data_IF_295970392507
#
_entry.id   IF_295970392507
#
_cell.length_a   1.000
_cell.length_b   1.000
_cell.length_c   1.000
_cell.angle_alpha   90.00
_cell.angle_beta   90.00
_cell.angle_gamma   90.00
#
_symmetry.space_group_name_H-M   'P 1'
#
loop_
_entity.id
_entity.type
_entity.pdbx_description
1 polymer ?
#
# COMPACT_ATOMS: atom_id res chain seq x y z
N UNK A 1 1.67 -25.72 -7.59
CA UNK A 1 1.60 -25.33 -5.92
C UNK A 1 0.64 -24.09 -6.01
N UNK A 2 -0.48 -23.97 -5.28
CA UNK A 2 -1.22 -23.16 -4.94
C UNK A 2 -0.63 -21.75 -3.94
N UNK A 3 -0.28 -21.22 -4.96
CA UNK A 3 0.28 -19.90 -5.12
C UNK A 3 -1.07 -19.18 -4.00
N UNK A 4 -1.04 -18.87 -2.58
CA UNK A 4 -1.40 -17.69 -2.05
C UNK A 4 -1.62 -16.21 -2.97
N UNK A 5 -3.07 -16.19 -3.35
CA UNK A 5 -3.21 -14.76 -3.80
C UNK A 5 -2.65 -13.41 -3.16
N UNK A 6 -1.24 -13.22 -3.43
CA UNK A 6 -0.82 -11.72 -2.42
C UNK A 6 -1.30 -10.74 -2.98
N UNK A 7 -1.94 -9.51 -2.38
CA UNK A 7 -2.04 -8.32 -2.69
C UNK A 7 -2.04 -7.35 -2.10
N UNK A 8 -1.05 -6.05 -2.24
CA UNK A 8 -0.37 -5.08 -2.06
C UNK A 8 -1.69 -3.72 -1.51
N UNK A 9 -1.67 -3.95 -0.88
CA UNK A 9 -2.70 -2.44 -0.40
C UNK A 9 -2.18 -1.61 0.78
N UNK A 10 -2.39 -0.33 1.05
CA UNK A 10 -3.41 0.59 -0.85
C UNK A 10 -2.08 1.10 -1.92
N UNK A 11 -0.98 0.27 -1.87
CA UNK A 11 -0.21 0.50 -2.56
C UNK A 11 -0.57 0.74 -4.56
N UNK A 12 -0.32 1.50 -4.92
CA UNK A 12 -0.54 1.37 -6.78
C UNK A 12 0.45 0.79 -7.42
N UNK A 13 1.82 1.39 -6.86
CA UNK A 13 3.01 1.36 -7.53
C UNK A 13 4.08 0.77 -6.72
N UNK A 14 5.17 0.30 -6.19
CA UNK A 14 6.64 0.10 -5.93
C UNK A 14 7.25 0.81 -6.61
N UNK A 15 7.92 2.17 -5.50
CA UNK A 15 8.41 3.24 -6.01
C UNK A 15 9.65 3.53 -5.28
N UNK A 16 9.80 3.07 -3.94
CA UNK A 16 10.80 2.62 -2.99
C UNK A 16 11.79 1.58 -2.99
N UNK A 17 13.37 1.42 -2.80
CA UNK A 17 14.07 0.39 -3.20
C UNK A 17 13.81 -0.68 -1.58
N UNK A 18 12.86 0.21 -0.72
CA UNK A 18 12.72 -0.18 0.78
C UNK A 18 11.76 -1.66 0.32
N UNK A 19 10.87 -1.33 -0.54
CA UNK A 19 9.55 -2.30 -0.51
C UNK A 19 9.90 -3.52 -1.73
N UNK A 20 11.42 -3.48 -1.94
CA UNK A 20 11.76 -4.67 -2.68
C UNK A 20 12.27 -5.86 -2.15
N UNK A 21 12.39 -6.06 -0.25
CA UNK A 21 12.63 -7.17 0.13
C UNK A 21 11.47 -7.85 0.12
N UNK A 22 9.83 -7.26 -0.16
CA UNK A 22 8.56 -7.83 0.06
C UNK A 22 8.75 -9.19 -0.88
N UNK A 23 9.12 -9.01 -1.84
CA UNK A 23 9.44 -10.07 -2.89
C UNK A 23 10.25 -11.45 -2.06
N UNK A 24 11.01 -11.16 -1.18
CA UNK A 24 11.25 -12.15 -0.56
C UNK A 24 10.29 -13.40 -0.38
N UNK A 25 9.46 -12.60 0.65
CA UNK A 25 8.36 -13.10 1.45
C UNK A 25 7.62 -13.77 0.23
N UNK A 26 6.73 -13.52 -0.60
CA UNK A 26 6.16 -13.91 -2.18
C UNK A 26 6.36 -13.65 -2.65
N UNK A 27 6.24 -14.88 -4.02
CA UNK A 27 7.16 -14.90 -5.16
C UNK A 27 6.14 -14.01 -5.89
N UNK A 28 5.09 -13.83 -5.79
CA UNK A 28 4.11 -13.49 -6.59
C UNK A 28 2.96 -12.31 -6.21
N UNK A 29 3.26 -10.95 -6.38
CA UNK A 29 2.13 -9.95 -5.65
C UNK A 29 1.18 -9.66 -6.75
N UNK A 30 0.12 -8.86 -6.56
CA UNK A 30 -0.96 -8.37 -7.10
C UNK A 30 -0.55 -7.28 -7.00
N UNK A 31 -0.74 -5.77 -7.45
CA UNK A 31 -0.87 -4.45 -7.32
C UNK A 31 -2.36 -3.98 -8.16
N UNK A 32 -2.72 -3.17 -7.49
CA UNK A 32 -3.93 -2.14 -8.41
C UNK A 32 -2.90 -1.38 -9.15
N UNK A 33 -3.61 -1.01 -10.20
CA UNK A 33 -3.24 0.04 -11.49
C UNK A 33 -4.45 0.56 -11.09
N UNK A 34 -4.48 2.20 -11.71
CA UNK A 34 -5.14 3.02 -11.74
C UNK A 34 -5.61 3.70 -12.86
N UNK A 35 -4.34 3.03 -14.07
CA UNK A 35 -4.36 2.91 -15.47
C UNK A 35 -3.99 1.95 -16.05
N UNK A 36 -4.51 1.94 -17.19
CA UNK A 36 -4.29 1.03 -18.44
C UNK A 36 -2.70 1.53 -18.40
N UNK A 37 -2.00 0.25 -19.50
CA UNK A 37 -1.09 0.51 -19.44
C UNK A 37 -1.28 0.68 -21.42
N UNK A 38 -1.00 1.15 -21.97
CA UNK A 38 -0.98 1.63 -23.08
C UNK A 38 -0.48 0.84 -24.12
N UNK A 39 -1.54 0.01 -25.04
CA UNK A 39 -0.94 -0.75 -25.83
C UNK A 39 -0.17 -0.17 -26.78
N UNK A 40 1.26 0.51 -26.34
CA UNK A 40 2.24 0.31 -27.59
C UNK A 40 3.23 -0.19 -26.73
N UNK A 41 4.26 -1.09 -27.71
CA UNK A 41 5.08 -2.07 -27.57
C UNK A 41 6.56 -1.21 -27.03
N UNK A 42 6.07 -0.13 -26.44
CA UNK A 42 7.38 0.38 -25.01
C UNK A 42 7.12 -0.36 -24.11
N UNK A 43 8.50 -1.64 -24.38
CA UNK A 43 9.20 -2.39 -22.90
C UNK A 43 8.47 -2.05 -21.92
N UNK A 44 7.75 -2.35 -21.11
CA UNK A 44 7.06 -2.12 -19.82
C UNK A 44 8.57 -1.99 -18.92
N UNK A 45 8.65 -0.90 -18.62
CA UNK A 45 9.63 0.20 -17.72
C UNK A 45 9.51 -0.28 -16.43
N UNK A 46 8.65 -1.32 -16.19
CA UNK A 46 8.75 -1.70 -14.67
C UNK A 46 9.04 -3.31 -14.51
N UNK A 47 10.65 -3.45 -14.41
CA UNK A 47 11.32 -4.60 -14.19
C UNK A 47 11.20 -6.12 -13.43
N UNK A 48 9.86 -5.55 -12.65
CA UNK A 48 9.31 -6.38 -11.56
C UNK A 48 8.06 -6.93 -12.46
N UNK A 49 7.16 -6.41 -13.13
CA UNK A 49 6.22 -6.93 -14.39
C UNK A 49 7.09 -8.31 -14.95
N UNK A 50 7.96 -7.99 -15.57
CA UNK A 50 8.65 -8.64 -16.34
C UNK A 50 9.08 -10.08 -16.31
N UNK A 51 9.29 -9.84 -14.71
CA UNK A 51 10.37 -10.63 -14.14
C UNK A 51 9.27 -11.78 -13.24
N UNK A 52 8.51 -11.84 -13.42
CA UNK A 52 6.82 -12.29 -13.22
C UNK A 52 6.74 -12.39 -11.27
N UNK A 53 7.37 -11.65 -10.99
CA UNK A 53 7.16 -11.34 -9.34
C UNK A 53 6.14 -10.16 -9.29
N UNK A 54 5.55 -9.35 -10.03
CA UNK A 54 4.15 -8.22 -9.87
C UNK A 54 3.37 -8.75 -11.10
N UNK A 55 2.08 -8.83 -10.61
CA UNK A 55 0.77 -8.62 -11.37
C UNK A 55 -0.01 -7.46 -11.57
N UNK A 56 -0.13 -7.24 -12.18
CA UNK A 56 -1.20 -5.69 -12.61
C UNK A 56 -2.23 -6.16 -12.90
N UNK A 57 -3.73 -5.45 -11.58
CA UNK A 57 -4.50 -5.67 -12.43
C UNK A 57 -5.17 -4.39 -12.31
N UNK A 58 -5.95 -4.36 -12.98
CA UNK A 58 -6.62 -2.71 -13.79
C UNK A 58 -7.65 -2.79 -13.56
N UNK A 59 -8.92 -2.83 -12.42
CA UNK A 59 -10.13 -2.58 -12.70
C UNK A 59 -11.25 -1.83 -13.12
N UNK A 60 -11.72 -2.01 -13.90
CA UNK A 60 -12.59 -1.26 -14.85
C UNK A 60 -11.92 -0.17 -16.14
N UNK A 61 -11.65 -0.27 -16.90
CA UNK A 61 -10.07 -0.10 -18.06
C UNK A 61 -11.05 1.40 -18.46
N UNK A 62 -10.30 2.51 -18.63
CA UNK A 62 -11.06 3.44 -18.59
C UNK A 62 -10.96 4.04 -20.04
N UNK A 63 -10.46 2.97 -21.00
CA UNK A 63 -10.53 2.85 -22.37
C UNK A 63 -10.58 4.52 -23.05
N UNK A 64 -11.81 5.21 -23.73
CA UNK A 64 -11.25 6.22 -24.34
C UNK A 64 -11.07 7.26 -23.23
N UNK A 65 -11.74 7.17 -22.58
CA UNK A 65 -11.17 8.73 -21.59
C UNK A 65 -9.62 8.37 -20.55
N UNK A 66 -9.18 8.30 -21.38
CA UNK A 66 -7.68 7.13 -20.56
C UNK A 66 -6.38 8.41 -21.28
N UNK A 67 -6.80 8.77 -22.32
CA UNK A 67 -6.04 10.27 -22.60
C UNK A 67 -6.35 11.49 -21.73
N UNK A 68 -7.51 12.04 -21.62
CA UNK A 68 -8.07 12.72 -20.96
C UNK A 68 -7.79 12.87 -19.68
N UNK A 69 -7.41 11.27 -18.91
CA UNK A 69 -7.21 11.08 -17.90
C UNK A 69 -5.75 11.65 -17.15
N UNK A 70 -4.99 11.09 -18.33
CA UNK A 70 -2.92 11.21 -18.22
C UNK A 70 -2.79 12.69 -18.44
N UNK A 71 -3.76 13.83 -19.62
CA UNK A 71 -3.31 14.56 -19.54
C UNK A 71 -3.91 15.99 -18.32
N UNK A 72 -5.18 15.79 -16.94
CA UNK A 72 -4.94 15.74 -16.19
C UNK A 72 -4.18 15.15 -15.21
N UNK A 73 -3.95 14.31 -15.23
CA UNK A 73 -2.54 13.86 -13.90
C UNK A 73 -1.37 14.50 -14.64
N UNK A 74 -0.87 14.66 -15.50
CA UNK A 74 0.21 15.32 -15.75
C UNK A 74 0.06 17.14 -15.92
N UNK A 75 -1.28 17.55 -15.96
CA UNK A 75 -1.35 18.81 -15.74
C UNK A 75 -1.62 18.89 -13.93
N UNK A 76 -1.67 18.11 -13.27
CA UNK A 76 -1.53 18.40 -11.91
C UNK A 76 0.19 17.89 -11.36
N UNK A 77 0.65 17.29 -12.34
CA UNK A 77 1.88 17.11 -11.73
C UNK A 77 3.01 18.60 -11.96
N UNK A 78 2.34 19.08 -13.36
CA UNK A 78 2.95 20.61 -13.32
C UNK A 78 2.76 21.57 -12.72
N UNK A 79 1.73 21.56 -12.06
CA UNK A 79 1.35 22.79 -11.14
C UNK A 79 1.56 22.39 -9.43
N UNK A 80 2.81 22.29 -9.29
CA UNK A 80 3.26 22.14 -8.02
C UNK A 80 3.06 22.90 -6.61
N UNK A 81 2.20 24.55 -6.56
CA UNK A 81 1.96 25.21 -5.50
C UNK A 81 0.87 25.05 -5.07
N UNK A 82 -0.12 24.83 -5.65
CA UNK A 82 -1.61 25.03 -5.24
C UNK A 82 -2.36 24.17 -5.12
N UNK A 83 -1.86 22.45 -4.81
CA UNK A 83 -2.70 21.21 -4.27
C UNK A 83 -3.64 20.96 -3.54
N UNK A 84 -2.63 21.43 -2.15
CA UNK A 84 -3.29 21.17 -1.00
C UNK A 84 -4.72 21.64 -0.66
N UNK A 85 -4.90 22.80 -1.30
CA UNK A 85 -5.94 24.12 -1.70
C UNK A 85 -6.58 23.94 -2.50
N UNK A 86 -6.51 22.98 -3.89
CA UNK A 86 -7.19 22.43 -5.02
C UNK A 86 -7.66 21.00 -4.70
N UNK A 87 -6.86 20.03 -4.04
CA UNK A 87 -7.23 18.72 -3.17
C UNK A 87 -8.95 18.63 -2.04
N UNK A 88 -8.27 19.90 -1.25
CA UNK A 88 -9.41 20.57 -0.77
C UNK A 88 -10.85 20.91 -1.78
N UNK A 89 -10.79 21.83 -2.35
CA UNK A 89 -11.64 22.08 -3.26
C UNK A 89 -12.02 21.66 -4.36
N UNK A 90 -11.46 20.93 -4.97
CA UNK A 90 -12.31 19.76 -5.70
C UNK A 90 -12.97 18.59 -4.89
N UNK A 91 -12.15 17.97 -3.42
CA UNK A 91 -13.21 17.23 -2.73
C UNK A 91 -13.85 18.36 -1.99
N UNK A 92 -14.11 18.72 -1.41
CA UNK A 92 -14.99 19.94 -1.22
C UNK A 92 -16.32 20.24 -2.22
N UNK A 93 -15.95 20.31 -3.92
CA UNK A 93 -16.82 20.72 -4.48
C UNK A 93 -17.66 19.69 -5.04
N UNK A 94 -16.86 18.13 -4.92
CA UNK A 94 -17.43 17.31 -5.17
C UNK A 94 -18.58 16.60 -4.03
N UNK A 95 -18.22 17.21 -2.76
CA UNK A 95 -19.11 16.72 -1.31
C UNK A 95 -20.43 18.34 -1.68
N UNK A 96 -20.05 19.19 -2.26
CA UNK A 96 -20.89 20.19 -1.71
C UNK A 96 -21.83 20.40 -3.31
N UNK A 97 -21.75 19.63 -4.03
CA UNK A 97 -23.00 19.46 -5.34
C UNK A 97 -23.79 17.70 -4.46
N UNK A 98 -23.53 17.35 -4.02
CA UNK A 98 -24.40 16.50 -2.81
C UNK A 98 -24.91 16.34 -1.59
N UNK A 99 -24.65 17.70 -1.05
CA UNK A 99 -25.50 18.48 -0.13
C UNK A 99 -26.76 19.78 -0.11
N UNK A 100 -26.60 20.30 -1.48
CA UNK A 100 -27.55 20.76 -1.67
C UNK A 100 -29.26 20.10 -2.18
N UNK A 101 -29.72 18.98 -0.74
CA UNK A 101 -30.66 18.77 -0.93
C UNK A 101 -31.56 18.66 0.61
N UNK A 102 -31.32 19.54 1.40
CA UNK A 102 -31.60 19.77 2.63
C UNK A 102 -33.41 19.70 2.97
N UNK A 103 -33.81 19.66 2.18
CA UNK A 103 -35.35 19.55 1.94
C UNK A 103 -36.44 18.43 1.12
N UNK A 104 -35.50 17.58 1.05
CA UNK A 104 -36.06 16.91 -0.09
C UNK A 104 -36.36 15.28 0.43
N UNK A 105 -37.12 15.18 2.14
CA UNK A 105 -37.46 13.87 2.57
C UNK A 105 -38.78 13.73 2.15
N UNK A 106 -40.00 14.62 1.26
CA UNK A 106 -41.12 14.03 1.50
C UNK A 106 -41.39 13.97 -0.40
N UNK A 107 -40.19 15.23 -1.02
CA UNK A 107 -40.61 14.76 -2.80
C UNK A 107 -39.69 13.56 -3.23
N UNK A 108 -38.40 12.94 -2.02
CA UNK A 108 -37.86 11.76 -2.69
C UNK A 108 -38.71 10.61 -2.35
N UNK A 109 -39.88 10.07 -1.76
CA UNK A 109 -40.74 9.28 -2.22
C UNK A 109 -41.49 9.05 -2.73
N UNK A 110 -41.56 10.62 -3.57
CA UNK A 110 -43.28 10.93 -4.50
C UNK A 110 -42.19 10.81 -5.79
N UNK A 111 -40.92 11.34 -6.14
CA UNK A 111 -40.23 10.45 -7.14
C UNK A 111 -39.85 9.21 -7.49
N UNK A 112 -39.50 8.60 -6.35
CA UNK A 112 -39.36 7.04 -6.78
C UNK A 112 -40.76 6.18 -7.24
N UNK A 113 -41.54 6.61 -6.84
CA UNK A 113 -42.96 6.19 -7.62
C UNK A 113 -43.35 6.54 -8.99
N UNK A 114 -42.94 8.11 -9.67
CA UNK A 114 -43.31 8.77 -10.65
C UNK A 114 -41.57 8.33 -11.67
N UNK A 115 -40.74 8.48 -11.23
CA UNK A 115 -39.09 7.94 -12.47
C UNK A 115 -39.54 7.28 -13.22
N UNK A 116 -39.61 7.01 -14.02
CA UNK A 116 -38.97 5.78 -15.18
C UNK A 116 -38.25 5.23 -14.70
N UNK A 117 -37.76 3.72 -14.07
CA UNK A 117 -36.93 2.75 -13.73
C UNK A 117 -35.28 3.18 -14.71
N UNK A 118 -35.46 3.26 -15.96
CA UNK A 118 -34.32 3.50 -16.59
C UNK A 118 -33.53 4.86 -16.68
N UNK A 119 -33.97 6.25 -16.07
CA UNK A 119 -33.53 7.60 -15.86
C UNK A 119 -32.44 6.96 -14.59
N UNK A 120 -33.45 6.95 -13.31
CA UNK A 120 -32.39 6.35 -12.11
C UNK A 120 -31.73 5.40 -11.77
N UNK A 121 -31.54 4.52 -12.84
CA UNK A 121 -30.27 3.45 -13.37
C UNK A 121 -28.84 5.06 -13.68
N UNK A 122 -29.64 5.23 -14.94
CA UNK A 122 -28.40 5.90 -15.45
C UNK A 122 -27.82 7.33 -14.79
N UNK A 123 -28.69 7.61 -14.06
CA UNK A 123 -28.16 8.87 -13.12
C UNK A 123 -27.14 7.83 -12.04
N UNK A 124 -27.54 7.19 -11.97
CA UNK A 124 -27.19 6.18 -10.81
C UNK A 124 -25.84 5.86 -11.19
N UNK A 125 -25.81 5.09 -12.66
CA UNK A 125 -24.42 4.65 -13.47
C UNK A 125 -23.42 5.78 -13.74
N UNK A 126 -24.08 7.01 -14.14
CA UNK A 126 -22.88 7.94 -13.67
C UNK A 126 -22.48 8.47 -12.48
N UNK A 127 -23.13 8.64 -11.35
CA UNK A 127 -22.87 9.04 -10.29
C UNK A 127 -21.70 7.76 -10.25
N UNK A 128 -21.95 6.41 -10.53
CA UNK A 128 -20.89 5.23 -9.67
C UNK A 128 -19.84 5.82 -10.53
N UNK A 129 -20.27 5.80 -12.05
CA UNK A 129 -18.58 6.50 -12.71
C UNK A 129 -17.73 7.82 -12.38
N UNK A 130 -18.83 8.58 -12.13
CA UNK A 130 -17.86 9.57 -11.64
C UNK A 130 -17.15 9.21 -10.11
N UNK A 131 -17.94 8.34 -8.93
CA UNK A 131 -17.02 7.83 -7.86
C UNK A 131 -15.80 7.31 -8.38
N UNK A 132 -15.81 6.60 -9.05
CA UNK A 132 -14.25 5.60 -9.90
C UNK A 132 -13.42 6.63 -10.16
N UNK A 133 -13.81 7.45 -11.13
CA UNK A 133 -13.37 8.52 -11.37
C UNK A 133 -12.13 9.40 -10.42
N UNK A 134 -13.23 9.43 -9.80
CA UNK A 134 -12.40 10.46 -8.00
C UNK A 134 -11.72 9.48 -7.42
N UNK A 135 -11.99 8.02 -7.35
CA UNK A 135 -11.12 7.13 -6.73
C UNK A 135 -9.74 7.14 -7.34
N UNK A 136 -9.47 6.56 -8.91
CA UNK A 136 -8.30 7.06 -9.65
C UNK A 136 -7.74 7.84 -9.38
N UNK A 137 -8.42 8.92 -8.96
CA UNK A 137 -7.35 10.75 -9.33
C UNK A 137 -6.92 10.49 -8.25
N UNK A 138 -7.28 10.19 -7.06
CA UNK A 138 -6.87 10.49 -4.95
C UNK A 138 -5.87 9.58 -5.07
N UNK A 139 -5.64 7.99 -5.99
CA UNK A 139 -4.83 7.10 -5.79
C UNK A 139 -3.67 7.64 -6.86
N UNK A 140 -3.74 8.17 -8.01
CA UNK A 140 -2.95 8.96 -8.54
C UNK A 140 -2.09 10.36 -8.15
N UNK A 141 -3.22 10.76 -7.33
CA UNK A 141 -1.84 11.82 -6.83
C UNK A 141 -1.27 11.15 -5.70
N UNK A 142 -1.96 10.15 -4.83
CA UNK A 142 -0.72 9.43 -3.66
C UNK A 142 0.29 9.23 -4.76
N UNK A 143 0.12 8.29 -5.79
CA UNK A 143 1.16 7.90 -6.17
C UNK A 143 2.43 8.91 -6.68
N UNK A 144 1.80 10.17 -7.13
CA UNK A 144 2.98 10.95 -6.76
C UNK A 144 3.54 11.78 -6.18
N UNK A 145 2.55 11.77 -5.12
CA UNK A 145 3.12 12.61 -3.82
C UNK A 145 4.13 10.93 -3.04
N UNK A 146 3.86 10.38 -3.33
CA UNK A 146 4.98 8.99 -2.41
C UNK A 146 6.16 9.30 -3.64
N UNK A 147 5.92 9.11 -4.16
CA UNK A 147 7.08 9.33 -5.19
C UNK A 147 7.83 10.56 -5.02
N UNK A 148 7.42 11.99 -5.15
CA UNK A 148 7.83 12.73 -4.29
C UNK A 148 8.79 12.61 -3.08
N UNK A 149 8.23 12.61 -2.10
CA UNK A 149 8.63 11.89 -0.84
C UNK A 149 9.59 10.95 -0.96
N UNK A 150 10.08 9.97 -1.52
CA UNK A 150 10.98 9.00 -2.07
C UNK A 150 12.31 10.14 -2.42
N UNK A 151 12.07 10.48 -3.40
CA UNK A 151 12.66 11.74 -3.92
C UNK A 151 13.58 12.79 -2.44
N UNK A 152 12.52 13.13 -2.46
CA UNK A 152 12.86 14.22 -1.05
C UNK A 152 13.96 13.32 -0.21
N UNK A 153 13.69 12.31 0.18
CA UNK A 153 14.12 11.40 1.24
C UNK A 153 15.43 11.28 0.85
N UNK A 154 15.88 10.75 -0.95
CA UNK A 154 16.74 10.14 -1.06
C UNK A 154 17.86 12.01 -0.98
N UNK A 155 16.99 13.07 -1.56
CA UNK A 155 18.16 13.91 -1.88
C UNK A 155 18.46 14.91 -0.25
N UNK A 156 17.45 14.65 0.61
CA UNK A 156 17.80 14.90 2.02
C UNK A 156 18.86 14.06 2.69
N UNK A 157 19.44 12.69 2.73
CA UNK A 157 20.13 11.92 2.78
C UNK A 157 21.36 11.95 2.19
N UNK A 158 21.31 12.16 0.63
CA UNK A 158 23.00 12.80 0.23
C UNK A 158 23.29 14.38 0.85
N UNK A 159 22.19 15.03 1.27
CA UNK A 159 22.48 16.49 1.77
C UNK A 159 23.29 15.78 3.01
N UNK A 160 22.43 15.14 3.97
CA UNK A 160 23.44 14.44 5.05
C UNK A 160 24.59 14.01 5.14
N UNK A 161 24.78 13.20 4.05
CA UNK A 161 25.75 13.19 3.82
C UNK A 161 26.92 14.31 3.30
N UNK A 162 26.42 15.32 2.29
CA UNK A 162 27.56 15.91 2.07
C UNK A 162 27.78 16.96 3.00
N UNK A 163 26.62 17.29 3.88
CA UNK A 163 27.11 18.00 5.39
C UNK A 163 28.18 17.78 6.41
N UNK A 164 27.42 16.41 6.40
CA UNK A 164 28.03 15.46 7.05
C UNK A 164 30.24 15.50 6.83
N UNK A 165 29.97 15.59 5.81
CA UNK A 165 31.53 15.09 4.96
C UNK A 165 31.97 16.52 5.31
N UNK A 166 31.73 17.55 5.32
CA UNK A 166 31.61 19.08 5.01
C UNK A 166 31.77 19.44 6.54
N UNK A 167 31.24 19.02 7.67
CA UNK A 167 31.43 19.20 8.94
C UNK A 167 32.35 18.12 9.50
N UNK A 168 32.81 17.13 9.43
CA UNK A 168 33.85 16.26 9.12
C UNK A 168 35.65 17.24 8.70
N UNK A 169 35.15 17.73 7.52
CA UNK A 169 36.13 18.40 6.69
C UNK A 169 36.49 19.50 7.40
N UNK A 170 35.45 20.36 7.86
CA UNK A 170 35.70 21.44 8.93
C UNK A 170 36.49 21.34 10.04
N UNK A 171 35.46 20.17 11.02
CA UNK A 171 36.32 19.60 11.96
C UNK A 171 37.64 19.33 12.33
N UNK A 172 38.17 19.50 10.79
CA UNK A 172 39.81 19.20 10.85
C UNK A 172 40.85 18.69 11.97
N UNK A 173 40.90 17.11 12.20
CA UNK A 173 42.40 16.48 13.41
C UNK A 173 42.43 17.68 14.46
N UNK A 174 41.07 17.84 15.18
CA UNK A 174 41.69 18.54 16.36
C UNK A 174 40.16 18.30 17.61
N UNK A 175 40.90 17.60 18.31
CA UNK A 175 40.08 17.76 19.74
C UNK A 175 39.53 19.05 20.11
N UNK A 176 37.74 19.13 20.49
CA UNK A 176 37.47 19.62 21.42
C UNK A 176 36.32 19.19 21.75
N UNK A 177 35.29 18.53 22.58
CA UNK A 177 33.72 18.74 23.48
C UNK A 177 33.61 20.16 23.63
N UNK A 178 32.80 20.20 22.96
CA UNK A 178 31.47 21.13 23.65
C UNK A 178 30.40 21.85 23.05
N UNK A 179 29.10 21.10 22.97
CA UNK A 179 27.46 21.78 22.61
C UNK A 179 26.81 21.30 23.24
N UNK A 180 26.60 22.30 24.21
CA UNK A 180 25.44 22.54 25.10
C UNK A 180 24.54 23.59 23.94
N UNK A 181 23.08 23.54 23.78
CA UNK A 181 22.43 24.63 23.76
C UNK A 181 22.02 24.94 22.45
N UNK A 182 22.05 24.10 21.38
CA UNK A 182 20.72 24.65 20.65
C UNK A 182 20.32 23.73 19.42
N UNK A 183 19.70 22.31 19.41
CA UNK A 183 19.47 21.73 18.49
C UNK A 183 18.82 22.09 17.35
N UNK A 184 19.55 22.42 15.92
CA UNK A 184 18.81 22.85 14.95
C UNK A 184 17.76 22.00 14.43
N UNK A 185 17.74 20.71 14.79
CA UNK A 185 16.80 19.38 15.06
C UNK A 185 15.73 19.29 15.01
N UNK A 186 15.22 20.43 16.28
CA UNK A 186 14.25 20.63 17.09
C UNK A 186 12.94 21.01 16.51
N UNK A 187 13.19 21.96 14.82
CA UNK A 187 12.59 22.52 13.90
C UNK A 187 11.77 21.36 13.29
N UNK A 188 12.65 20.81 12.86
CA UNK A 188 12.43 19.24 12.10
C UNK A 188 11.80 18.14 12.54
N UNK A 189 11.86 18.02 14.11
CA UNK A 189 11.01 16.86 14.13
C UNK A 189 9.60 18.03 14.62
N UNK A 190 9.60 18.75 14.54
CA UNK A 190 8.06 19.25 14.47
C UNK A 190 7.29 19.53 13.08
N UNK A 191 8.53 19.54 11.75
CA UNK A 191 7.67 19.61 10.29
C UNK A 191 7.78 17.95 10.45
N UNK A 192 8.50 17.08 10.69
CA UNK A 192 7.99 15.94 10.80
C UNK A 192 7.09 15.02 11.31
N UNK A 193 6.28 15.99 12.91
CA UNK A 193 5.75 15.18 13.27
C UNK A 193 3.66 15.66 12.44
N UNK A 194 4.14 17.15 11.99
CA UNK A 194 2.94 18.08 11.61
C UNK A 194 3.09 17.01 10.02
N UNK A 195 3.82 16.42 9.34
CA UNK A 195 3.52 16.32 7.80
C UNK A 195 3.24 14.89 7.95
N UNK A 196 3.60 13.46 9.30
CA UNK A 196 2.95 12.96 9.56
C UNK A 196 1.67 12.52 9.76
N UNK A 197 0.71 13.59 10.74
CA UNK A 197 -0.45 13.98 10.36
C UNK A 197 -1.27 14.24 9.75
N UNK A 198 -0.25 14.87 8.58
CA UNK A 198 -1.50 15.21 6.90
C UNK A 198 -0.86 13.89 6.03
N UNK A 199 -0.38 13.35 6.46
CA UNK A 199 0.17 11.99 5.91
C UNK A 199 -1.16 10.82 6.31
N UNK A 200 -1.37 10.83 7.77
CA UNK A 200 -2.55 10.17 8.14
C UNK A 200 -4.16 10.20 7.37
N UNK A 201 -4.17 11.55 7.49
CA UNK A 201 -5.49 11.96 6.92
C UNK A 201 -5.77 11.45 5.44
N UNK A 202 -4.45 11.43 4.35
CA UNK A 202 -4.21 10.99 3.28
C UNK A 202 -4.39 9.31 3.00
N UNK A 203 -4.23 8.63 3.96
CA UNK A 203 -4.04 7.51 4.01
C UNK A 203 -5.41 7.05 4.00
N UNK A 204 -6.19 7.48 5.08
CA UNK A 204 -7.71 7.16 4.96
C UNK A 204 -8.84 7.19 3.51
N UNK A 205 -8.06 8.15 2.85
CA UNK A 205 -8.86 8.54 1.73
C UNK A 205 -8.31 7.30 0.49
N UNK A 206 -6.66 7.54 0.65
CA UNK A 206 -6.24 6.28 -0.24
C UNK A 206 -6.92 5.15 0.27
N UNK A 207 -6.88 4.41 1.36
CA UNK A 207 -8.10 2.98 1.83
C UNK A 207 -8.98 3.08 1.03
N UNK A 208 -10.11 4.17 1.65
CA UNK A 208 -11.46 4.01 0.62
C UNK A 208 -11.25 4.51 -0.37
N UNK A 209 -10.70 4.98 -1.19
CA UNK A 209 -10.20 4.89 -2.68
C UNK A 209 -9.62 3.63 -3.67
N UNK A 210 -8.62 3.25 -2.53
CA UNK A 210 -8.70 2.00 -3.29
C UNK A 210 -9.27 0.83 -3.01
N UNK A 211 -10.44 0.70 -2.10
CA UNK A 211 -11.24 -0.19 -1.60
C UNK A 211 -12.45 -0.28 -2.92
N UNK A 212 -12.55 0.96 -3.21
CA UNK A 212 -13.76 1.32 -3.82
C UNK A 212 -13.38 0.23 -5.39
N UNK A 213 -12.33 0.69 -5.77
CA UNK A 213 -11.50 0.08 -6.71
C UNK A 213 -11.41 -0.82 -7.09
N UNK A 214 -10.88 -1.69 -5.63
CA UNK A 214 -11.06 -2.67 -5.61
C UNK A 214 -12.16 -3.65 -5.37
N UNK A 215 -13.16 -3.52 -4.76
CA UNK A 215 -15.01 -3.48 -5.23
C UNK A 215 -15.32 -3.99 -6.34
N UNK A 216 -14.56 -3.62 -7.78
CA UNK A 216 -15.04 -3.26 -9.17
C UNK A 216 -14.05 -4.36 -9.64
N UNK A 217 -12.82 -4.60 -9.17
CA UNK A 217 -11.86 -5.70 -9.18
C UNK A 217 -12.12 -6.99 -9.26
N UNK A 218 -12.02 -8.17 -10.55
CA UNK A 218 -12.39 -9.53 -10.71
C UNK A 218 -11.22 -10.51 -9.72
N UNK A 219 -10.54 -9.66 -9.00
CA UNK A 219 -9.46 -10.54 -7.76
C UNK A 219 -10.31 -10.65 -6.32
N UNK A 220 -11.68 -10.35 -6.29
CA UNK A 220 -12.23 -10.24 -5.28
C UNK A 220 -11.64 -12.41 -4.17
N UNK A 221 -10.96 -12.78 -4.77
CA UNK A 221 -9.92 -14.23 -4.09
C UNK A 221 -8.96 -14.30 -3.61
N UNK A 222 -8.79 -12.74 -2.76
CA UNK A 222 -7.39 -12.58 -2.29
C UNK A 222 -7.64 -12.63 -1.12
N UNK A 223 -6.27 -13.72 -0.47
CA UNK A 223 -6.61 -14.31 0.39
C UNK A 223 -5.76 -13.60 1.46
N UNK A 224 -5.07 -13.40 1.11
CA UNK A 224 -3.42 -12.33 1.79
C UNK A 224 -3.37 -11.13 1.21
N UNK A 225 -3.46 -10.00 2.28
CA UNK A 225 -3.01 -8.49 2.08
C UNK A 225 -1.62 -7.78 2.84
N UNK A 226 -0.96 -7.14 2.13
CA UNK A 226 0.39 -6.88 2.41
C UNK A 226 0.21 -5.18 2.40
N UNK A 227 0.64 -4.38 3.49
CA UNK A 227 1.04 -3.16 3.87
C UNK A 227 2.16 -2.92 4.43
N UNK A 228 2.70 -1.82 4.02
CA UNK A 228 3.72 -1.42 4.91
C UNK A 228 3.31 -0.16 5.48
N UNK A 229 1.94 0.05 5.89
CA UNK A 229 1.70 1.70 6.77
C UNK A 229 0.73 0.96 7.59
N UNK A 230 1.56 1.18 8.93
CA UNK A 230 1.05 1.04 10.18
C UNK A 230 -0.43 1.53 10.78
N UNK A 231 -0.67 2.58 9.85
CA UNK A 231 -1.80 3.55 10.11
C UNK A 231 -3.22 2.40 9.66
N UNK A 232 -3.00 2.30 7.98
CA UNK A 232 -3.62 1.31 6.99
C UNK A 232 -4.17 0.22 8.25
N UNK A 233 -2.99 -0.25 8.48
CA UNK A 233 -3.43 -2.01 9.96
C UNK A 233 -4.04 -1.36 10.33
N UNK A 234 -4.20 -0.57 11.12
CA UNK A 234 -4.82 0.43 12.87
C UNK A 234 -6.27 0.59 12.29
N UNK A 235 -6.82 1.39 11.24
CA UNK A 235 -7.73 1.70 10.50
C UNK A 235 -8.83 0.19 10.67
N UNK A 236 -7.47 -0.80 9.78
CA UNK A 236 -8.76 -2.52 9.66
C UNK A 236 -9.01 -3.06 11.21
N UNK A 237 -7.87 -2.72 11.82
CA UNK A 237 -8.05 -3.64 13.38
C UNK A 237 -8.67 -2.96 14.16
N UNK A 238 -8.99 -1.35 14.17
CA UNK A 238 -10.21 -0.89 14.56
C UNK A 238 -11.44 -1.46 14.49
N UNK A 239 -12.11 -0.92 12.67
CA UNK A 239 -12.97 -1.62 11.79
C UNK A 239 -13.61 -3.42 12.49
N UNK A 240 -12.64 -4.13 12.78
CA UNK A 240 -12.90 -5.70 13.09
C UNK A 240 -13.31 -5.50 14.40
N UNK A 241 -12.23 -4.65 15.26
CA UNK A 241 -12.33 -4.89 16.88
C UNK A 241 -14.18 -3.93 17.35
N UNK A 242 -14.66 -2.81 16.19
CA UNK A 242 -16.26 -2.36 16.51
C UNK A 242 -16.92 -3.39 15.87
N UNK A 243 -16.88 -4.42 14.89
CA UNK A 243 -17.94 -5.40 14.66
C UNK A 243 -17.45 -7.10 15.44
N UNK A 244 -16.44 -7.27 15.24
CA UNK A 244 -16.18 -8.41 16.22
C UNK A 244 -15.99 -8.72 17.98
N UNK A 245 -15.77 -7.08 18.66
CA UNK A 245 -15.42 -7.29 19.94
C UNK A 245 -13.89 -7.92 20.37
N UNK A 246 -13.18 -8.49 19.22
CA UNK A 246 -12.06 -9.37 19.40
C UNK A 246 -10.79 -8.02 18.99
N UNK A 247 -9.86 -8.86 19.49
CA UNK A 247 -8.55 -7.73 18.10
C UNK A 247 -8.05 -9.13 17.50
N UNK A 248 -7.04 -8.63 16.44
CA UNK A 248 -6.71 -9.62 15.47
C UNK A 248 -5.44 -10.22 16.12
N UNK A 249 -5.01 -11.63 15.96
CA UNK A 249 -4.32 -12.51 16.32
C UNK A 249 -2.90 -11.88 15.78
N UNK A 250 -2.10 -11.65 16.13
CA UNK A 250 -0.78 -10.93 16.07
C UNK A 250 0.35 -12.00 15.96
N UNK A 251 1.20 -12.75 15.05
CA UNK A 251 2.48 -13.30 14.97
C UNK A 251 3.47 -12.74 14.90
N UNK A 252 3.88 -11.92 15.61
CA UNK A 252 5.84 -11.43 15.41
C UNK A 252 6.71 -12.48 14.83
N UNK A 253 7.95 -12.01 14.48
CA UNK A 253 9.16 -12.82 14.75
C UNK A 253 9.51 -12.82 13.15
N UNK A 254 8.70 -12.75 12.17
CA UNK A 254 9.44 -12.59 10.78
C UNK A 254 10.37 -11.39 10.30
N UNK A 255 11.64 -11.45 9.84
CA UNK A 255 12.52 -9.93 9.74
C UNK A 255 12.73 -10.05 8.31
N UNK A 256 12.89 -8.68 7.50
CA UNK A 256 13.15 -8.68 6.07
C UNK A 256 14.41 -7.56 6.38
N UNK A 257 15.71 -7.78 5.51
CA UNK A 257 16.49 -6.46 5.14
C UNK A 257 15.87 -5.45 4.00
N UNK A 258 16.50 -4.28 5.48
CA UNK A 258 15.99 -3.30 4.63
C UNK A 258 15.83 -2.60 3.28
N UNK A 259 17.13 -3.04 2.77
CA UNK A 259 17.31 -3.35 1.30
C UNK A 259 17.84 -4.51 0.71
N UNK A 260 17.78 -4.97 -0.92
CA UNK A 260 18.73 -6.03 -1.35
C UNK A 260 19.30 -6.14 -2.48
N UNK A 261 19.28 -4.48 -2.87
CA UNK A 261 19.76 -4.37 -4.09
C UNK A 261 19.45 -2.30 -4.35
N UNK A 262 20.12 -1.60 -5.10
CA UNK A 262 20.39 -0.49 -5.25
C UNK A 262 19.32 0.14 -6.67
N UNK A 263 19.43 -0.90 -7.45
CA UNK A 263 18.60 -1.21 -8.81
C UNK A 263 17.39 -2.32 -8.11
N UNK A 264 16.54 -1.91 -9.45
CA UNK A 264 15.27 -3.31 -9.61
C UNK A 264 16.03 -4.38 -10.13
N UNK A 265 16.72 -4.36 -11.22
CA UNK A 265 17.82 -5.78 -11.72
C UNK A 265 18.85 -6.52 -10.35
N UNK A 266 19.07 -5.86 -9.91
CA UNK A 266 20.20 -6.19 -8.58
C UNK A 266 19.05 -7.32 -7.62
N UNK A 267 17.89 -6.22 -7.19
CA UNK A 267 17.01 -6.97 -6.32
C UNK A 267 16.16 -7.67 -6.93
N UNK A 268 16.28 -8.10 -8.26
CA UNK A 268 15.30 -9.41 -9.01
C UNK A 268 15.90 -9.93 -8.58
N UNK A 269 17.60 -10.32 -9.23
CA UNK A 269 18.34 -11.16 -9.19
C UNK A 269 18.84 -11.61 -7.61
N UNK A 270 18.99 -10.46 -7.04
CA UNK A 270 19.12 -11.71 -5.25
C UNK A 270 17.77 -12.24 -4.82
N UNK A 271 16.53 -11.89 -5.31
CA UNK A 271 15.75 -12.67 -4.57
C UNK A 271 15.47 -13.83 -5.44
N UNK A 272 15.81 -13.92 -6.48
CA UNK A 272 15.18 -15.41 -7.69
C UNK A 272 16.67 -15.98 -7.14
N UNK A 273 17.33 -15.51 -6.50
CA UNK A 273 18.91 -16.60 -6.17
C UNK A 273 18.29 -16.81 -4.60
N UNK A 274 17.68 -16.07 -4.08
CA UNK A 274 16.97 -16.39 -2.25
C UNK A 274 15.98 -17.03 -2.73
N UNK A 275 15.25 -17.36 -3.47
CA UNK A 275 13.89 -18.11 -3.49
C UNK A 275 14.55 -19.52 -4.05
N UNK A 276 15.44 -19.76 -4.87
CA UNK A 276 16.19 -20.78 -5.33
C UNK A 276 16.96 -21.27 -4.08
N UNK A 277 17.57 -20.93 -3.33
CA UNK A 277 18.20 -21.45 -3.12
C UNK A 277 17.14 -21.87 -1.26
N UNK A 278 16.23 -21.35 -1.32
CA UNK A 278 15.29 -21.83 0.42
C UNK A 278 14.17 -21.88 -0.50
N UNK A 279 13.79 -22.89 -1.70
CA UNK A 279 12.52 -23.10 -2.13
C UNK A 279 11.59 -23.70 -1.00
N UNK A 280 11.95 -24.72 -0.14
CA UNK A 280 11.58 -25.65 0.80
C UNK A 280 10.94 -24.57 2.24
N UNK A 281 11.74 -23.68 2.56
CA UNK A 281 11.72 -22.86 3.50
C UNK A 281 10.33 -21.62 3.07
N UNK A 282 10.42 -21.38 1.58
CA UNK A 282 8.86 -20.45 1.22
C UNK A 282 7.84 -21.38 1.26
N UNK A 283 8.12 -22.27 0.60
CA UNK A 283 6.84 -24.03 0.51
C UNK A 283 6.16 -23.96 2.28
N UNK A 284 7.17 -24.02 3.12
CA UNK A 284 6.82 -23.90 4.57
C UNK A 284 5.94 -22.79 5.03
N UNK A 285 6.74 -21.99 4.83
CA UNK A 285 5.87 -20.45 5.32
C UNK A 285 4.65 -20.54 4.69
N UNK A 286 4.55 -21.04 3.06
CA UNK A 286 3.16 -20.57 2.32
C UNK A 286 1.75 -22.00 3.27
N UNK A 287 2.49 -22.76 3.23
CA UNK A 287 2.06 -24.00 4.28
C UNK A 287 1.34 -23.43 5.06
N UNK A 288 1.87 -22.99 6.08
CA UNK A 288 1.70 -22.08 7.81
C UNK A 288 0.42 -21.24 7.27
N UNK A 289 0.71 -20.07 6.34
CA UNK A 289 -0.02 -19.07 6.24
C UNK A 289 -1.10 -19.74 5.65
N UNK A 290 -1.31 -20.61 4.72
CA UNK A 290 -2.90 -21.31 4.26
C UNK A 290 -3.19 -22.07 5.23
N UNK A 291 -2.47 -22.73 6.19
CA UNK A 291 -3.02 -23.13 7.35
C UNK A 291 -3.96 -21.72 8.51
N UNK A 292 -3.12 -20.71 8.31
CA UNK A 292 -3.88 -19.57 9.32
C UNK A 292 -5.07 -19.15 8.74
N UNK A 293 -5.04 -19.10 7.05
CA UNK A 293 -6.46 -18.65 6.76
C UNK A 293 -7.57 -19.89 6.57
N UNK A 294 -7.14 -20.92 6.70
CA UNK A 294 -8.14 -21.95 6.57
C UNK A 294 -8.31 -22.43 8.27
N UNK A 295 -7.90 -22.30 9.69
CA UNK A 295 -8.32 -23.49 10.93
C UNK A 295 -7.91 -21.96 11.51
N UNK A 296 -7.47 -20.71 11.26
CA UNK A 296 -7.15 -20.05 12.43
C UNK A 296 -6.56 -20.17 13.92
N UNK A 297 -6.29 -21.46 13.88
CA UNK A 297 -5.33 -22.15 15.24
C UNK A 297 -4.61 -23.23 14.41
N UNK A 298 -3.05 -22.92 14.48
CA UNK A 298 -2.20 -23.84 14.82
C UNK A 298 -1.33 -23.35 15.86
N UNK A 299 -0.09 -24.52 15.65
CA UNK A 299 0.50 -24.41 16.47
C UNK A 299 1.46 -23.26 16.78
N UNK A 300 1.34 -22.15 17.71
CA UNK A 300 2.69 -21.33 17.67
C UNK A 300 4.01 -21.76 17.57
N UNK A 301 4.27 -23.26 17.88
CA UNK A 301 5.36 -23.61 17.46
C UNK A 301 6.39 -23.87 15.77
N UNK A 302 4.61 -24.41 15.07
CA UNK A 302 5.29 -24.17 13.66
C UNK A 302 5.72 -23.16 13.24
N UNK A 303 5.13 -21.73 13.46
CA UNK A 303 5.41 -20.63 13.44
C UNK A 303 6.32 -20.12 13.36
N UNK A 304 6.99 -20.50 14.91
CA UNK A 304 8.42 -20.34 15.79
C UNK A 304 9.56 -21.01 15.32
N UNK A 305 8.95 -22.43 14.68
CA UNK A 305 10.55 -22.96 14.03
C UNK A 305 10.59 -22.33 12.37
N UNK A 306 9.49 -22.21 12.12
CA UNK A 306 9.55 -21.20 10.19
C UNK A 306 10.46 -20.12 10.57
N UNK A 307 9.98 -19.21 11.64
CA UNK A 307 10.34 -17.83 11.74
C UNK A 307 11.61 -17.79 11.39
N UNK A 308 12.38 -18.48 13.15
CA UNK A 308 13.82 -19.05 13.13
C UNK A 308 14.53 -19.15 11.84
N UNK A 309 14.09 -20.51 11.29
CA UNK A 309 14.70 -20.85 10.18
C UNK A 309 14.92 -19.46 8.45
N UNK A 310 13.85 -18.76 9.00
CA UNK A 310 13.89 -17.67 7.96
C UNK A 310 15.57 -16.95 8.52
N UNK A 311 14.33 -16.52 9.69
CA UNK A 311 15.77 -15.34 10.10
C UNK A 311 17.44 -15.96 9.90
N UNK A 312 17.55 -17.09 10.16
CA UNK A 312 19.10 -17.81 9.50
C UNK A 312 18.87 -18.12 8.74
N UNK A 313 18.41 -17.85 7.61
CA UNK A 313 18.99 -17.97 6.37
C UNK A 313 18.84 -16.19 5.66
N UNK A 314 18.16 -15.67 6.54
CA UNK A 314 18.62 -14.22 6.06
C UNK A 314 19.70 -13.61 6.31
N UNK A 315 19.69 -13.87 7.69
CA UNK A 315 21.27 -13.27 8.22
C UNK A 315 22.89 -14.38 7.50
N UNK A 316 22.44 -15.53 6.88
CA UNK A 316 23.62 -16.19 5.89
C UNK A 316 23.48 -15.45 4.66
N UNK A 317 22.94 -15.22 4.14
CA UNK A 317 22.40 -14.22 3.07
C UNK A 317 22.67 -12.71 2.73
N UNK A 318 22.00 -12.13 4.02
CA UNK A 318 22.23 -10.39 4.23
C UNK A 318 22.29 -10.28 5.52
N UNK A 319 23.57 -10.46 5.78
CA UNK A 319 23.85 -10.13 7.50
C UNK A 319 23.38 -8.23 7.72
N UNK A 320 22.53 -8.61 9.03
CA UNK A 320 22.51 -7.29 9.37
C UNK A 320 23.33 -6.06 9.48
N UNK A 321 24.42 -6.21 9.89
CA UNK A 321 25.34 -5.20 10.02
C UNK A 321 25.57 -4.66 8.13
N UNK A 322 25.09 -4.98 7.12
CA UNK A 322 25.14 -4.75 6.28
C UNK A 322 23.55 -4.36 5.44
N UNK A 323 23.05 -5.13 5.51
CA UNK A 323 21.21 -4.82 4.99
C UNK A 323 20.23 -3.80 6.40
N UNK A 324 20.24 -3.46 6.81
CA UNK A 324 19.27 -3.47 8.01
C UNK A 324 18.62 -4.39 8.13
N UNK A 325 17.71 -4.07 9.10
CA UNK A 325 16.24 -5.24 9.34
C UNK A 325 15.19 -4.49 9.68
N UNK A 326 13.86 -4.61 9.16
CA UNK A 326 12.89 -4.25 8.98
C UNK A 326 11.72 -6.08 10.05
N UNK A 327 10.99 -5.23 10.88
CA UNK A 327 10.70 -6.37 11.33
C UNK A 327 8.83 -6.54 10.17
N UNK A 328 8.43 -7.65 10.14
CA UNK A 328 7.32 -8.29 9.79
C UNK A 328 6.47 -8.73 10.73
N UNK A 329 5.06 -8.76 10.58
CA UNK A 329 4.22 -9.27 11.66
C UNK A 329 2.84 -9.24 11.22
N UNK A 330 2.25 -10.58 10.76
CA UNK A 330 1.53 -11.49 10.28
C UNK A 330 0.16 -11.30 11.34
N UNK A 331 -1.11 -10.84 10.53
CA UNK A 331 -2.04 -10.34 11.31
C UNK A 331 -3.78 -11.55 10.97
N UNK A 332 -3.86 -12.02 12.33
CA UNK A 332 -5.00 -12.76 11.25
C UNK A 332 -6.19 -12.97 12.03
N UNK A 333 -7.38 -12.31 10.98
CA UNK A 333 -8.99 -11.62 11.69
C UNK A 333 -9.69 -13.54 11.52
N UNK A 334 -10.26 -13.44 12.65
CA UNK A 334 -10.88 -14.86 13.10
C UNK A 334 -12.30 -14.87 12.60
N UNK A 335 -12.85 -15.28 11.66
CA UNK A 335 -13.91 -15.63 10.89
C UNK A 335 -14.14 -14.56 9.96
N UNK A 336 -13.55 -13.87 9.24
CA UNK A 336 -13.75 -12.69 8.53
C UNK A 336 -12.90 -12.90 7.27
N UNK A 337 -13.06 -12.80 6.20
CA UNK A 337 -12.07 -12.64 4.86
C UNK A 337 -11.53 -11.02 5.15
N UNK A 338 -10.85 -10.59 4.42
CA UNK A 338 -10.27 -9.49 4.05
C UNK A 338 -11.00 -8.65 3.03
N UNK A 339 -12.13 -8.95 2.40
CA UNK A 339 -12.88 -8.38 1.56
C UNK A 339 -13.80 -7.81 2.54
N UNK A 340 -14.08 -8.78 3.64
CA UNK A 340 -15.37 -8.11 4.12
C UNK A 340 -15.17 -7.41 5.37
N UNK A 341 -13.79 -7.15 5.59
CA UNK A 341 -13.22 -6.13 6.34
C UNK A 341 -12.99 -4.48 5.58
N UNK A 342 -12.89 -4.88 4.13
CA UNK A 342 -13.02 -3.70 3.53
C UNK A 342 -14.44 -3.46 2.15
N UNK A 343 -15.40 -3.93 3.17
CA UNK A 343 -17.08 -3.78 2.39
C UNK A 343 -17.00 -4.24 1.01
N UNK A 344 -16.22 -4.95 0.60
CA UNK A 344 -16.69 -5.45 -0.48
C UNK A 344 -17.25 -6.92 -0.81
N UNK A 345 -18.27 -7.13 -1.35
CA UNK A 345 -19.03 -7.85 -2.12
C UNK A 345 -18.59 -9.35 -1.77
N UNK A 346 -18.07 -10.31 -0.86
CA UNK A 346 -17.34 -11.50 -0.74
C UNK A 346 -19.06 -12.39 -1.52
N UNK A 347 -17.74 -12.72 -2.77
CA UNK A 347 -18.77 -13.89 -3.44
C UNK A 347 -18.95 -15.20 -3.33
N UNK A 348 -19.93 -15.00 -1.71
CA UNK A 348 -20.51 -16.56 -1.54
C UNK A 348 -19.45 -17.51 -1.23
N UNK A 349 -18.57 -17.79 -0.89
CA UNK A 349 -17.62 -18.29 -0.47
C UNK A 349 -17.34 -18.53 1.52
N UNK A 350 -16.85 -20.09 1.68
CA UNK A 350 -16.99 -19.85 3.16
C UNK A 350 -16.04 -18.94 3.82
N UNK A 351 -16.52 -18.71 5.50
CA UNK A 351 -15.57 -17.81 6.26
C UNK A 351 -14.55 -18.38 6.37
N UNK A 352 -13.15 -17.76 5.22
CA UNK A 352 -12.33 -18.03 5.76
C UNK A 352 -11.62 -17.11 6.59
N UNK A 353 -10.43 -17.03 7.09
CA UNK A 353 -10.02 -15.91 7.90
C UNK A 353 -8.57 -14.93 7.35
N UNK A 354 -9.05 -13.64 7.32
CA UNK A 354 -8.46 -12.85 6.44
C UNK A 354 -7.25 -12.57 7.10
N UNK A 355 -5.96 -12.86 5.78
CA UNK A 355 -4.54 -12.57 6.73
C UNK A 355 -3.70 -11.08 5.99
N UNK A 356 -3.51 -10.29 7.00
CA UNK A 356 -3.16 -8.91 6.47
C UNK A 356 -1.27 -9.04 7.77
N UNK A 357 -0.45 -8.88 6.45
CA UNK A 357 0.58 -8.72 6.54
C UNK A 357 1.33 -7.03 6.62
N UNK A 358 1.95 -6.92 7.70
CA UNK A 358 2.74 -5.22 8.07
C UNK A 358 3.78 -5.50 7.94
N UNK A 359 4.52 -4.93 7.08
CA UNK A 359 5.85 -4.12 6.94
C UNK A 359 6.49 -3.26 7.97
N UNK A 360 7.06 -3.21 8.91
CA UNK A 360 7.18 -2.07 9.46
C UNK A 360 8.91 -0.96 9.14
#
# INVERSE_FOLDING_TARGET
MNSLKTVLFPATVIHSIRQYPIFLLFPKITILSVTEAQGLQEESTDTFINSDLCQVDTPCPLGENLARFLQLVGEIQNRKDDYAAQLSSLTLAAMSSTTQSGEESERAIINEFLVPKDLSAEENRKKHEAKLWQARLVLAIGEILDREEEEIAKNLSMADEDTSGLLNALRGDGETEESGQDSPFAELEQITSNFNAVHSGNMDKRLSSWTQLFSESNNTDAQLFVTTSPDVFATLAETYEKESGTNPSSYPGLELPRYIGWSEQEAIAATKAFQLENEQLIADLTTTLTAFAQNGEQPEKAWDDVTKDWNRQLETRFPEAAWGRTGVTVNVFRGRSVNALLKVQDSNKAATNGIVVVIG
#
